data_IF_517148059252
#
_entry.id   IF_517148059252
#
_cell.length_a   1.000
_cell.length_b   1.000
_cell.length_c   1.000
_cell.angle_alpha   90.00
_cell.angle_beta   90.00
_cell.angle_gamma   90.00
#
_symmetry.space_group_name_H-M   'P 1'
#
loop_
_entity.id
_entity.type
_entity.pdbx_description
1 polymer ?
#
# COMPACT_ATOMS: atom_id res chain seq x y z
N UNK A 1 4.99 -11.74 -11.22
CA UNK A 1 4.14 -10.72 -10.53
C UNK A 1 5.09 -9.07 -10.56
N UNK A 2 4.10 -8.61 -11.21
CA UNK A 2 5.32 -6.95 -11.29
C UNK A 2 3.91 -5.78 -10.68
N UNK A 3 4.68 -4.93 -9.81
CA UNK A 3 3.77 -3.68 -9.49
C UNK A 3 3.46 -2.60 -10.57
N UNK A 4 2.34 -2.31 -11.31
CA UNK A 4 2.25 -1.48 -12.36
C UNK A 4 1.74 -0.48 -12.04
N UNK A 5 1.10 0.27 -10.56
CA UNK A 5 0.39 1.29 -10.19
C UNK A 5 0.15 1.13 -8.98
N UNK A 6 0.20 2.09 -8.49
CA UNK A 6 0.11 2.75 -7.00
C UNK A 6 -0.89 3.93 -7.32
N UNK A 7 -1.93 3.86 -6.75
CA UNK A 7 -3.03 5.20 -6.21
C UNK A 7 -2.68 5.58 -4.63
N UNK A 8 -2.87 6.50 -4.14
CA UNK A 8 -2.96 6.54 -2.70
C UNK A 8 -4.05 8.05 -2.45
N UNK A 9 -4.47 8.13 -1.52
CA UNK A 9 -5.41 9.38 -1.37
C UNK A 9 -6.21 9.14 0.50
N UNK A 10 -5.79 10.88 1.11
CA UNK A 10 -5.57 10.95 2.53
C UNK A 10 -4.49 9.84 2.96
N UNK A 11 -3.68 9.18 2.12
CA UNK A 11 -2.65 8.08 3.14
C UNK A 11 -1.35 8.94 3.48
N UNK A 12 -0.85 9.65 4.58
CA UNK A 12 -0.13 10.23 5.36
C UNK A 12 0.39 11.42 4.28
N UNK A 13 1.25 11.76 3.52
CA UNK A 13 1.76 13.12 3.16
C UNK A 13 0.46 13.68 1.78
N UNK A 14 0.18 12.30 1.50
CA UNK A 14 -0.88 11.85 -0.08
C UNK A 14 -2.05 12.73 0.36
N UNK A 15 -2.36 13.74 0.53
CA UNK A 15 -3.92 14.51 1.02
C UNK A 15 -5.02 14.17 -0.36
N UNK A 16 -4.40 14.54 -1.35
CA UNK A 16 -5.30 14.44 -2.65
C UNK A 16 -5.26 12.98 -3.26
N UNK A 17 -5.49 12.87 -4.51
CA UNK A 17 -5.88 11.50 -4.90
C UNK A 17 -4.52 11.51 -5.94
N UNK A 18 -3.37 10.46 -6.15
CA UNK A 18 -2.35 10.58 -6.22
C UNK A 18 -1.72 9.01 -6.98
N UNK A 19 -1.73 9.04 -8.20
CA UNK A 19 -1.51 8.29 -8.91
C UNK A 19 0.34 7.57 -9.69
N UNK A 20 0.86 6.88 -9.52
CA UNK A 20 1.76 6.40 -9.89
C UNK A 20 2.25 5.64 -10.27
N UNK A 21 2.48 5.48 -11.92
CA UNK A 21 2.68 4.26 -12.92
C UNK A 21 4.11 3.76 -13.10
N UNK A 22 4.43 2.53 -12.64
CA UNK A 22 5.17 1.75 -12.04
C UNK A 22 5.97 1.22 -14.01
N UNK A 23 6.97 1.69 -14.35
CA UNK A 23 7.07 0.77 -16.03
C UNK A 23 8.11 -0.01 -15.71
N UNK A 24 7.92 -0.63 -17.04
CA UNK A 24 9.03 -1.98 -16.62
C UNK A 24 10.59 -1.61 -16.88
N UNK A 25 11.61 -1.54 -16.42
CA UNK A 25 13.05 -1.36 -16.06
C UNK A 25 13.16 -0.68 -14.64
N UNK A 26 13.67 0.74 -14.59
CA UNK A 26 13.82 1.50 -13.59
C UNK A 26 13.36 2.58 -13.41
N UNK A 27 12.12 2.46 -12.12
CA UNK A 27 11.76 3.27 -11.62
C UNK A 27 12.24 4.50 -10.69
N UNK A 28 12.46 6.04 -10.61
CA UNK A 28 13.26 6.73 -10.14
C UNK A 28 12.30 7.51 -9.33
N UNK A 29 11.89 7.60 -8.10
CA UNK A 29 11.33 8.83 -7.36
C UNK A 29 12.39 9.93 -6.65
N UNK A 30 12.06 10.90 -7.08
CA UNK A 30 12.98 12.20 -6.76
C UNK A 30 12.11 12.94 -6.04
N UNK A 31 12.93 13.86 -4.92
CA UNK A 31 12.58 14.99 -4.65
C UNK A 31 13.20 15.87 -3.26
N UNK A 32 12.80 16.55 -2.65
CA UNK A 32 12.98 17.41 -1.30
C UNK A 32 12.97 16.63 -0.34
N UNK A 33 13.68 16.67 1.07
CA UNK A 33 13.49 15.92 1.60
C UNK A 33 12.12 15.94 2.62
N UNK A 34 11.37 15.38 3.13
CA UNK A 34 9.85 15.83 3.91
C UNK A 34 9.05 15.55 2.65
N UNK A 35 9.27 15.68 1.84
CA UNK A 35 8.21 15.33 0.67
C UNK A 35 7.57 14.32 0.54
N UNK A 36 7.39 13.32 1.12
CA UNK A 36 6.53 12.18 0.80
C UNK A 36 7.47 10.73 0.42
N UNK A 37 8.47 11.06 0.05
CA UNK A 37 9.01 9.74 -1.35
C UNK A 37 9.12 8.37 -0.15
N UNK A 38 9.34 8.42 1.20
CA UNK A 38 9.53 7.74 1.13
C UNK A 38 7.52 6.99 2.23
N UNK A 39 6.96 7.73 1.96
CA UNK A 39 5.64 7.60 2.41
C UNK A 39 4.71 5.92 1.10
N UNK A 40 5.71 6.28 0.19
CA UNK A 40 5.80 5.23 -1.07
C UNK A 40 5.36 4.22 -0.41
N UNK A 41 6.88 3.39 -0.18
CA UNK A 41 7.25 2.76 0.57
C UNK A 41 6.29 2.09 1.43
N UNK A 42 6.14 3.04 2.68
CA UNK A 42 5.41 2.46 3.54
C UNK A 42 3.55 1.96 2.92
N UNK A 43 3.30 3.05 2.07
CA UNK A 43 1.89 2.61 1.57
C UNK A 43 2.06 1.57 1.15
N UNK A 44 2.80 1.02 -0.20
CA UNK A 44 3.15 -0.38 -0.72
C UNK A 44 3.40 -2.11 0.43
N UNK A 45 3.51 -1.52 1.74
CA UNK A 45 4.28 -2.33 2.57
C UNK A 45 2.60 -2.02 3.18
N UNK A 46 2.09 -1.06 3.54
CA UNK A 46 0.55 -1.28 3.93
C UNK A 46 -0.06 -1.82 3.45
N UNK A 47 -0.17 -1.77 1.83
CA UNK A 47 -1.43 -2.58 1.22
C UNK A 47 -1.14 -3.76 0.81
N UNK A 48 0.48 -4.74 1.03
CA UNK A 48 0.66 -5.96 1.31
C UNK A 48 0.32 -6.46 2.62
N UNK A 49 0.07 -5.80 3.63
CA UNK A 49 -0.86 -6.71 4.41
C UNK A 49 0.14 -6.02 6.06
N UNK A 50 1.38 -4.90 5.80
CA UNK A 50 1.49 -4.88 7.17
C UNK A 50 0.86 -3.86 8.45
N UNK A 51 0.67 -4.24 9.41
CA UNK A 51 -0.78 -4.36 10.00
C UNK A 51 0.19 -3.59 11.64
N UNK A 52 2.16 -3.36 11.60
CA UNK A 52 2.10 -2.41 12.58
C UNK A 52 2.26 -1.54 12.58
N UNK A 53 1.63 -0.48 13.24
CA UNK A 53 2.24 1.21 13.77
C UNK A 53 3.41 1.34 13.33
N UNK A 54 4.07 1.23 14.24
CA UNK A 54 5.67 1.06 14.55
C UNK A 54 6.16 0.99 13.00
N UNK A 55 5.74 -0.25 12.06
CA UNK A 55 6.21 -0.72 10.74
C UNK A 55 5.93 0.53 9.92
N UNK A 56 4.73 1.49 10.15
CA UNK A 56 4.41 2.90 9.60
C UNK A 56 4.39 3.76 10.11
N UNK A 57 5.81 4.00 10.82
CA UNK A 57 6.82 5.17 11.32
C UNK A 57 5.02 6.14 12.37
N UNK A 58 4.55 5.26 13.17
CA UNK A 58 3.01 6.02 13.84
C UNK A 58 2.70 4.96 14.89
N UNK A 59 2.30 5.96 15.82
CA UNK A 59 1.78 5.05 17.22
C UNK A 59 0.84 4.38 17.22
N UNK A 60 -0.50 4.56 16.51
CA UNK A 60 -1.44 4.16 15.78
C UNK A 60 -1.72 3.96 14.40
N UNK A 61 -2.59 2.59 14.05
CA UNK A 61 -2.73 2.55 12.69
C UNK A 61 -3.35 3.70 11.30
N UNK A 62 -4.20 4.52 12.89
CA UNK A 62 -4.83 5.56 12.40
C UNK A 62 -3.78 7.19 11.74
N UNK A 63 -2.78 6.96 12.24
CA UNK A 63 -1.38 8.09 11.62
C UNK A 63 -1.27 7.82 10.23
N UNK A 64 -1.74 6.51 9.75
CA UNK A 64 -1.61 6.68 8.00
C UNK A 64 -2.36 7.23 7.62
N UNK A 65 -3.70 7.85 8.34
CA UNK A 65 -4.55 8.71 8.20
C UNK A 65 -4.00 10.21 7.93
N UNK A 66 -3.71 10.91 6.81
CA UNK A 66 -3.67 12.48 6.60
C UNK A 66 -4.13 13.36 7.96
N UNK A 67 -3.42 13.83 8.85
CA UNK A 67 -3.72 14.02 10.41
C UNK A 67 -3.95 15.66 9.92
N UNK A 68 -3.77 16.34 8.66
CA UNK A 68 -3.80 17.83 8.71
C UNK A 68 -2.45 18.55 8.83
N UNK A 69 -2.54 20.13 8.39
CA UNK A 69 -1.90 20.65 8.47
C UNK A 69 -2.46 22.31 8.98
N UNK A 70 -1.92 23.41 8.85
CA UNK A 70 -2.15 24.59 8.88
C UNK A 70 -3.10 24.99 7.78
N UNK A 71 -2.91 24.78 6.29
CA UNK A 71 -3.73 24.74 5.42
C UNK A 71 -4.74 23.84 4.84
N UNK A 72 -4.82 22.59 5.12
CA UNK A 72 -5.21 21.28 4.61
C UNK A 72 -6.10 20.34 6.15
N UNK A 73 -7.25 20.80 6.00
CA UNK A 73 -8.19 20.42 7.16
C UNK A 73 -7.60 18.04 7.51
N UNK A 74 -7.34 17.50 8.63
CA UNK A 74 -7.39 15.94 8.21
C UNK A 74 -8.18 15.31 7.45
N UNK A 75 -7.89 14.51 7.37
CA UNK A 75 -9.25 13.18 6.43
C UNK A 75 -9.61 12.32 7.60
N UNK A 76 -10.63 11.63 7.10
CA UNK A 76 -11.69 11.05 8.18
C UNK A 76 -10.76 9.04 7.22
N UNK A 77 -10.08 9.08 6.58
CA UNK A 77 -10.00 7.76 6.02
C UNK A 77 -8.32 8.17 4.86
N UNK A 78 -7.92 6.54 4.98
CA UNK A 78 -6.43 6.85 4.01
C UNK A 78 -6.95 5.08 3.19
N UNK A 79 -6.49 5.46 1.54
CA UNK A 79 -6.98 4.14 1.18
C UNK A 79 -5.98 4.33 0.26
N UNK A 80 -5.20 2.95 0.23
CA UNK A 80 -3.87 2.59 -0.81
C UNK A 80 -4.44 1.63 -1.82
N UNK A 81 -4.17 1.50 -3.11
CA UNK A 81 -4.60 0.89 -4.28
C UNK A 81 -3.65 0.24 -4.79
N UNK A 82 -3.24 -1.03 -5.09
CA UNK A 82 -2.26 -1.57 -5.98
C UNK A 82 -2.66 -2.32 -7.24
N UNK A 83 -2.01 -1.95 -8.07
CA UNK A 83 -1.98 -2.78 -9.39
C UNK A 83 -1.06 -3.76 -9.52
N UNK A 84 -1.08 -5.29 -9.74
CA UNK A 84 -0.37 -6.04 -10.42
C UNK A 84 -0.39 -6.90 -11.20
N UNK A 85 0.56 -6.87 -12.10
CA UNK A 85 0.76 -7.93 -13.25
C UNK A 85 0.91 -9.68 -13.35
N UNK A 86 0.34 -10.02 -13.91
CA UNK A 86 1.47 -11.29 -13.79
C UNK A 86 1.11 -12.37 -12.51
N UNK A 87 0.14 -12.25 -11.82
CA UNK A 87 -0.62 -12.64 -10.76
C UNK A 87 -0.72 -14.17 -11.23
N UNK A 88 -0.72 -15.20 -10.86
CA UNK A 88 -1.32 -16.68 -10.23
C UNK A 88 -2.58 -16.29 -10.39
N UNK A 89 -3.33 -16.60 -11.00
CA UNK A 89 -4.83 -16.87 -10.79
C UNK A 89 -4.92 -17.54 -9.49
N UNK A 90 -4.38 -18.80 -9.45
CA UNK A 90 -4.78 -20.11 -8.27
C UNK A 90 -4.66 -19.86 -6.93
N UNK A 91 -3.92 -18.54 -7.07
CA UNK A 91 -3.74 -18.68 -5.69
C UNK A 91 -4.43 -17.32 -5.13
N UNK A 92 -5.31 -16.92 -5.89
CA UNK A 92 -6.43 -15.82 -5.64
C UNK A 92 -7.36 -16.54 -4.30
N UNK A 93 -7.46 -15.41 -4.10
CA UNK A 93 -9.10 -15.90 -2.50
C UNK A 93 -9.75 -15.76 -3.48
N UNK A 94 -10.05 -15.26 -4.80
CA UNK A 94 -11.26 -14.65 -5.48
C UNK A 94 -11.27 -15.59 -6.87
N UNK A 95 -12.48 -16.17 -7.87
CA UNK A 95 -12.32 -16.72 -9.08
C UNK A 95 -12.23 -15.76 -10.23
N UNK A 96 -10.60 -15.29 -10.54
CA UNK A 96 -10.72 -14.34 -11.64
C UNK A 96 -10.12 -15.02 -12.74
N UNK A 97 -10.19 -14.82 -14.22
CA UNK A 97 -9.27 -15.05 -15.20
C UNK A 97 -8.05 -13.62 -15.45
N UNK A 98 -8.40 -12.98 -14.77
CA UNK A 98 -7.45 -11.62 -15.40
C UNK A 98 -6.10 -11.80 -14.80
N UNK A 99 -5.25 -11.45 -15.74
CA UNK A 99 -3.45 -11.36 -15.87
C UNK A 99 -3.11 -10.17 -14.26
N UNK A 100 -4.30 -9.30 -14.58
CA UNK A 100 -4.12 -7.76 -13.70
C UNK A 100 -5.41 -8.08 -12.42
N UNK A 101 -4.40 -7.84 -10.98
CA UNK A 101 -5.47 -7.75 -10.20
C UNK A 101 -5.07 -6.44 -9.63
N UNK A 102 -6.24 -5.88 -9.13
CA UNK A 102 -6.57 -4.67 -7.84
C UNK A 102 -6.39 -4.87 -6.40
N UNK A 103 -5.70 -4.42 -5.94
CA UNK A 103 -5.60 -5.01 -4.35
C UNK A 103 -5.64 -3.19 -3.25
N UNK A 104 -7.04 -3.45 -2.95
CA UNK A 104 -7.37 -1.87 -2.25
C UNK A 104 -6.97 -2.03 -0.72
N UNK A 105 -6.75 -1.59 0.10
CA UNK A 105 -6.90 -1.38 1.16
C UNK A 105 -7.12 0.08 1.85
N UNK A 106 -8.21 0.39 2.39
CA UNK A 106 -9.11 1.47 3.09
C UNK A 106 -8.65 1.48 4.96
N UNK A 107 -8.49 2.36 5.18
CA UNK A 107 -8.62 2.76 6.82
C UNK A 107 -9.59 4.09 7.04
N UNK A 108 -10.42 3.52 8.20
CA UNK A 108 -11.27 5.02 8.16
C UNK A 108 -11.01 5.19 9.75
N UNK A 109 -11.22 6.64 10.25
CA UNK A 109 -10.74 6.86 11.74
C UNK A 109 -11.33 5.84 12.32
N UNK A 110 -11.03 5.46 13.48
CA UNK A 110 -11.37 4.96 14.49
C UNK A 110 -12.48 3.34 14.09
N UNK A 111 -12.28 3.19 12.88
CA UNK A 111 -13.39 1.82 12.25
C UNK A 111 -12.33 0.58 11.71
N UNK A 112 -11.19 0.95 11.85
CA UNK A 112 -9.89 -0.02 11.27
C UNK A 112 -10.56 0.12 9.95
N UNK A 113 -9.18 -1.32 8.99
CA UNK A 113 -8.81 -1.31 7.57
C UNK A 113 -9.74 -2.39 7.19
N UNK A 114 -10.22 -2.08 6.29
CA UNK A 114 -10.89 -3.23 5.49
C UNK A 114 -9.97 -3.35 4.12
N UNK A 115 -10.22 -4.83 3.04
CA UNK A 115 -9.75 -5.12 2.22
C UNK A 115 -10.34 -5.02 1.27
N UNK A 116 -10.08 -4.91 -0.47
CA UNK A 116 -10.72 -5.18 -1.75
C UNK A 116 -9.88 -5.54 -2.52
N UNK A 117 -10.30 -6.97 -3.52
CA UNK A 117 -9.11 -7.30 -4.30
C UNK A 117 -10.74 -7.70 -5.76
N UNK A 118 -10.30 -6.93 -6.57
CA UNK A 118 -11.23 -6.69 -7.78
C UNK A 118 -13.05 -6.40 -7.28
N UNK A 119 -12.88 -5.18 -6.34
CA UNK A 119 -13.88 -4.80 -5.46
C UNK A 119 -14.73 -6.02 -4.87
N UNK A 120 -14.16 -7.31 -4.85
CA UNK A 120 -14.85 -7.79 -3.44
C UNK A 120 -14.06 -7.83 -2.40
N UNK A 121 -14.40 -7.41 -0.94
CA UNK A 121 -14.38 -7.71 0.29
C UNK A 121 -13.57 -9.21 0.49
N UNK A 122 -12.13 -8.83 1.11
CA UNK A 122 -11.88 -10.26 1.58
C UNK A 122 -10.81 -9.70 2.92
N UNK A 123 -10.48 -10.99 3.19
CA UNK A 123 -9.98 -10.72 4.88
C UNK A 123 -8.29 -10.36 4.43
N UNK A 124 -7.75 -9.27 6.11
CA UNK A 124 -6.60 -9.20 5.33
C UNK A 124 -5.72 -10.26 5.82
N UNK A 125 -5.89 -11.31 6.53
CA UNK A 125 -5.04 -12.33 6.61
C UNK A 125 -4.77 -13.37 4.92
N UNK A 126 -5.68 -13.12 3.98
CA UNK A 126 -5.53 -13.87 2.80
C UNK A 126 -4.64 -12.87 1.79
N UNK A 127 -5.13 -11.61 1.99
CA UNK A 127 -3.79 -10.54 1.33
C UNK A 127 -2.65 -11.17 2.13
N UNK A 128 -2.49 -11.10 3.05
CA UNK A 128 -1.03 -11.46 3.90
C UNK A 128 -0.33 -13.08 2.95
N UNK A 129 -1.33 -13.87 3.16
CA UNK A 129 -0.91 -15.19 2.45
C UNK A 129 -0.82 -15.01 0.90
N UNK A 130 -1.87 -14.58 0.44
CA UNK A 130 -1.31 -13.58 -0.92
C UNK A 130 -0.17 -13.25 -1.13
N UNK A 131 0.70 -12.44 -0.73
CA UNK A 131 1.95 -12.16 -0.60
C UNK A 131 3.03 -12.82 -0.05
N UNK A 132 2.70 -13.74 0.99
CA UNK A 132 4.03 -14.71 1.40
C UNK A 132 4.06 -15.55 0.76
N UNK A 133 3.03 -16.24 -0.49
CA UNK A 133 3.41 -17.04 -1.46
C UNK A 133 4.48 -16.68 -2.79
N UNK A 134 4.35 -15.27 -2.80
CA UNK A 134 5.31 -14.77 -3.61
C UNK A 134 6.36 -14.40 -3.62
N UNK A 135 6.69 -14.40 -1.80
CA UNK A 135 7.94 -13.89 -1.39
C UNK A 135 8.04 -12.66 -1.38
N UNK A 136 6.99 -11.72 -1.91
CA UNK A 136 7.04 -10.77 -1.79
C UNK A 136 6.26 -9.78 -0.88
N UNK A 137 5.37 -9.71 0.27
CA UNK A 137 5.18 -9.34 1.01
C UNK A 137 5.71 -8.17 1.49
N UNK A 138 4.68 -7.55 2.86
CA UNK A 138 5.36 -6.25 3.25
C UNK A 138 6.84 -6.26 3.94
N UNK A 139 7.25 -7.98 3.93
CA UNK A 139 8.68 -7.72 4.88
C UNK A 139 9.35 -8.84 3.61
N UNK A 140 9.34 -8.27 2.72
CA UNK A 140 10.00 -8.96 1.39
C UNK A 140 11.68 -8.43 1.51
N UNK A 141 12.62 -9.35 1.32
CA UNK A 141 14.31 -8.35 1.11
C UNK A 141 14.16 -7.41 -0.08
N UNK A 142 13.27 -7.42 -1.06
CA UNK A 142 13.11 -6.87 -2.48
C UNK A 142 12.79 -5.28 -1.77
N UNK A 143 12.04 -5.12 -0.40
CA UNK A 143 11.32 -3.83 0.23
C UNK A 143 12.87 -3.67 1.17
N UNK A 144 13.64 -2.53 0.69
CA UNK A 144 15.04 -2.17 1.38
C UNK A 144 14.92 -0.98 1.98
N UNK A 145 14.85 -0.63 3.24
CA UNK A 145 14.86 0.88 4.03
C UNK A 145 16.06 1.69 4.26
N UNK A 146 15.97 2.81 4.20
CA UNK A 146 17.52 3.47 5.22
C UNK A 146 17.66 2.62 6.06
N UNK A 147 18.61 2.31 6.36
CA UNK A 147 19.17 1.62 7.61
C UNK A 147 19.33 0.02 8.21
N UNK A 148 18.46 -0.22 6.95
CA UNK A 148 18.15 -1.86 6.82
C UNK A 148 19.26 -2.62 6.42
N UNK A 149 20.57 -2.08 5.57
CA UNK A 149 21.63 -2.95 5.37
C UNK A 149 22.64 -1.63 5.87
N UNK A 150 23.64 -2.75 7.19
CA UNK A 150 24.63 -2.20 7.72
C UNK A 150 26.09 -2.89 7.56
#
# INVERSE_FOLDING_TARGET
MNITKLRLNGFKSFVDPTEFEILPGLTGVVGPNGCGKSNLLDALRWVMGENRPTSMRGDGMDDVIFGGTSLRPARSYAEVNLQIENFDSDILPINTSESTIEIVRRINFESGSTYRVEGKEILAREVRLLFADYSSGSNSPSLVRQGQIS
#
